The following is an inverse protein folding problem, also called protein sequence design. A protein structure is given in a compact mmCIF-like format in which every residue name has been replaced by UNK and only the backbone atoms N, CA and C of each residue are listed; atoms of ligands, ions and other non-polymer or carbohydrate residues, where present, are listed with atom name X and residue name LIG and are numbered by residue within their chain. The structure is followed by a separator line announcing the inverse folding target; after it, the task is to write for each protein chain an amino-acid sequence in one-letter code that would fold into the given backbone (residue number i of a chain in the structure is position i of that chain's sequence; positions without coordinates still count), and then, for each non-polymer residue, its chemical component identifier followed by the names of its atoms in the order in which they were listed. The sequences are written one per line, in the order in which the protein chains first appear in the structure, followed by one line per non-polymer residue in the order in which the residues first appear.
data_IF_007693447444
#
_entry.id   IF_007693447444
#
_cell.length_a   1.000
_cell.length_b   1.000
_cell.length_c   1.000
_cell.angle_alpha   90.00
_cell.angle_beta   90.00
_cell.angle_gamma   90.00
#
_symmetry.space_group_name_H-M   'P 1'
#
loop_
_entity.id
_entity.type
_entity.pdbx_description
1 polymer ?
#
# COMPACT_ATOMS: atom_id res chain seq x y z
N UNK A 1 -30.80 54.90 37.42
CA UNK A 1 -31.28 53.71 36.21
C UNK A 1 -29.97 54.29 34.95
N UNK A 2 -28.92 54.42 34.89
CA UNK A 2 -28.29 54.68 33.58
C UNK A 2 -27.48 53.51 33.87
N UNK A 3 -26.83 52.73 34.26
CA UNK A 3 -25.96 51.48 34.11
C UNK A 3 -26.23 50.68 32.94
N UNK A 4 -27.99 50.38 32.90
CA UNK A 4 -28.44 49.22 32.23
C UNK A 4 -28.48 49.15 30.92
N UNK A 5 -28.54 50.52 30.34
CA UNK A 5 -28.51 50.56 29.04
C UNK A 5 -26.87 50.29 28.40
N UNK A 6 -26.00 50.82 28.97
CA UNK A 6 -24.44 50.49 28.47
C UNK A 6 -24.16 49.03 28.54
N UNK A 7 -24.93 48.30 29.56
CA UNK A 7 -24.20 46.88 29.09
C UNK A 7 -25.35 46.61 27.87
N UNK A 8 -26.42 47.17 27.33
CA UNK A 8 -27.09 46.84 26.20
C UNK A 8 -26.64 47.16 24.95
N UNK A 9 -26.11 48.59 24.62
CA UNK A 9 -25.20 48.62 24.08
C UNK A 9 -23.76 47.52 23.21
N UNK A 10 -23.32 47.34 24.22
CA UNK A 10 -22.28 46.29 23.89
C UNK A 10 -22.47 44.97 23.63
N UNK A 11 -23.80 44.63 23.76
CA UNK A 11 -24.23 43.16 23.81
C UNK A 11 -24.88 43.26 22.33
N UNK A 12 -24.95 44.56 22.04
CA UNK A 12 -25.45 45.03 20.64
C UNK A 12 -24.44 45.03 19.45
N UNK A 13 -23.52 45.39 20.26
CA UNK A 13 -21.90 45.73 19.15
C UNK A 13 -21.43 44.40 19.57
N UNK A 14 -21.65 43.83 19.85
CA UNK A 14 -20.97 41.84 20.06
C UNK A 14 -21.46 40.99 19.01
N UNK A 15 -23.13 41.68 18.85
CA UNK A 15 -23.89 40.08 17.67
C UNK A 15 -23.73 40.72 16.63
N UNK A 16 -23.28 42.65 16.19
CA UNK A 16 -22.93 42.98 15.21
C UNK A 16 -21.28 42.79 14.57
N UNK A 17 -20.34 42.55 15.76
CA UNK A 17 -19.23 42.12 15.47
C UNK A 17 -18.77 40.43 15.11
N UNK A 18 -19.87 39.32 15.35
CA UNK A 18 -20.05 38.39 14.89
C UNK A 18 -20.23 38.22 13.42
N UNK A 19 -20.82 39.57 12.87
CA UNK A 19 -21.50 38.53 11.53
C UNK A 19 -20.41 39.39 10.24
N UNK A 20 -19.26 39.72 10.56
CA UNK A 20 -18.38 40.25 9.80
C UNK A 20 -17.12 38.83 9.63
N UNK A 21 -17.47 37.82 10.59
CA UNK A 21 -16.42 36.78 9.78
C UNK A 21 -16.95 36.18 8.68
N UNK A 22 -16.87 36.56 7.47
CA UNK A 22 -16.65 35.43 6.28
C UNK A 22 -15.03 35.44 5.70
N UNK A 23 -14.38 35.75 6.73
CA UNK A 23 -12.86 35.40 6.50
C UNK A 23 -12.37 33.92 6.69
N UNK A 24 -12.84 33.18 6.77
CA UNK A 24 -12.54 31.64 6.87
C UNK A 24 -13.29 30.55 6.62
N UNK A 25 -13.64 30.85 5.27
CA UNK A 25 -14.23 30.24 4.44
C UNK A 25 -13.89 29.71 2.82
N UNK A 26 -12.69 29.59 2.23
CA UNK A 26 -12.85 29.54 0.66
C UNK A 26 -13.97 28.68 0.28
N UNK A 27 -14.67 28.79 -0.54
CA UNK A 27 -15.60 27.93 -1.20
C UNK A 27 -15.13 27.09 -1.61
N UNK A 28 -15.16 25.67 -1.08
CA UNK A 28 -14.29 24.10 -1.87
C UNK A 28 -15.01 24.64 -3.71
N UNK A 29 -13.83 24.51 -4.12
CA UNK A 29 -13.79 24.65 -5.90
C UNK A 29 -13.50 25.61 -6.18
N UNK A 30 -13.39 26.93 -5.67
CA UNK A 30 -12.87 27.81 -6.50
C UNK A 30 -11.26 27.99 -6.46
N UNK A 31 -10.74 28.45 -7.23
CA UNK A 31 -8.65 28.44 -7.37
C UNK A 31 -8.53 29.77 -6.37
N UNK A 32 -7.30 29.33 -5.51
CA UNK A 32 -7.01 30.30 -4.46
C UNK A 32 -6.28 31.24 -5.13
N UNK A 33 -5.65 31.22 -6.00
CA UNK A 33 -4.78 32.09 -6.98
C UNK A 33 -5.37 33.22 -7.95
N UNK A 34 -6.38 32.15 -8.09
CA UNK A 34 -7.03 33.41 -9.60
C UNK A 34 -8.57 33.38 -9.39
N UNK A 35 -9.37 32.90 -8.08
CA UNK A 35 -10.89 33.20 -8.18
C UNK A 35 -11.59 32.60 -8.76
N UNK A 36 -11.08 31.33 -9.97
CA UNK A 36 -11.72 31.02 -11.06
C UNK A 36 -12.28 29.75 -10.35
N UNK A 37 -13.69 28.97 -10.70
CA UNK A 37 -14.38 27.57 -10.36
C UNK A 37 -13.98 26.52 -11.37
N UNK A 38 -13.51 25.69 -10.18
CA UNK A 38 -12.91 24.17 -11.15
C UNK A 38 -14.16 23.59 -11.63
N UNK A 39 -14.17 22.63 -12.88
CA UNK A 39 -14.92 21.45 -12.74
C UNK A 39 -16.45 22.33 -13.33
N UNK A 40 -16.61 23.56 -13.75
CA UNK A 40 -17.64 24.33 -14.30
C UNK A 40 -17.52 24.48 -15.85
N UNK A 41 -18.62 24.03 -17.02
CA UNK A 41 -18.46 23.67 -18.17
C UNK A 41 -18.48 25.56 -18.94
N UNK A 42 -18.59 26.59 -17.98
CA UNK A 42 -19.04 27.90 -18.32
C UNK A 42 -17.98 28.76 -18.25
N UNK A 43 -17.00 28.28 -17.15
CA UNK A 43 -15.58 28.84 -16.55
C UNK A 43 -14.27 28.28 -17.21
N UNK A 44 -14.04 27.66 -19.19
CA UNK A 44 -13.28 26.93 -19.31
C UNK A 44 -12.74 25.67 -19.35
N UNK A 45 -13.81 24.62 -18.37
CA UNK A 45 -14.05 23.50 -18.78
C UNK A 45 -12.66 22.73 -17.70
N UNK A 46 -12.17 23.47 -17.26
CA UNK A 46 -11.18 22.92 -16.78
C UNK A 46 -10.97 21.75 -15.08
N UNK A 47 -10.80 20.84 -15.50
CA UNK A 47 -11.63 20.04 -14.37
C UNK A 47 -10.11 19.48 -13.40
N UNK A 48 -10.73 19.38 -11.86
CA UNK A 48 -9.43 19.11 -10.85
C UNK A 48 -10.38 18.12 -9.94
N UNK A 49 -9.77 16.83 -9.66
CA UNK A 49 -10.22 16.52 -8.92
C UNK A 49 -10.09 16.65 -7.52
N UNK A 50 -11.12 17.11 -6.65
CA UNK A 50 -11.49 17.77 -5.81
C UNK A 50 -11.05 16.71 -4.26
N UNK A 51 -11.86 15.61 -4.59
CA UNK A 51 -11.86 14.44 -3.63
C UNK A 51 -10.59 13.52 -3.67
N UNK A 52 -9.70 13.47 -3.78
CA UNK A 52 -8.89 12.49 -3.90
C UNK A 52 -8.61 11.25 -2.93
N UNK A 53 -9.32 10.35 -2.83
CA UNK A 53 -8.84 9.35 -1.83
C UNK A 53 -7.49 7.86 -2.86
N UNK A 54 -6.79 7.95 -2.19
CA UNK A 54 -6.10 7.00 -2.90
C UNK A 54 -6.75 5.31 -2.85
N UNK A 55 -6.45 4.99 -3.83
CA UNK A 55 -7.46 3.75 -3.73
C UNK A 55 -6.02 2.44 -3.46
N UNK A 56 -6.18 1.58 -2.58
CA UNK A 56 -5.57 0.61 -2.16
C UNK A 56 -5.56 -0.60 -3.15
N UNK A 57 -4.20 -1.04 -3.54
CA UNK A 57 -4.38 -2.39 -3.74
C UNK A 57 -4.79 -3.70 -2.27
N UNK A 58 -5.23 -4.46 -3.08
CA UNK A 58 -5.52 -5.57 -2.15
C UNK A 58 -4.91 -6.19 -0.93
N UNK A 59 -5.18 -6.07 0.38
CA UNK A 59 -4.36 -6.37 1.74
C UNK A 59 -3.26 -5.30 2.00
N UNK A 60 -3.36 -4.02 1.31
CA UNK A 60 -2.40 -3.23 1.71
C UNK A 60 -3.43 -1.88 2.81
N UNK A 61 -2.29 -1.94 3.77
CA UNK A 61 -2.61 -0.88 5.01
C UNK A 61 -1.72 0.17 4.48
N UNK A 62 -2.38 1.69 4.73
CA UNK A 62 -1.66 2.71 4.83
C UNK A 62 -1.09 3.18 6.47
N UNK A 63 0.24 2.94 5.59
CA UNK A 63 1.57 3.99 7.25
C UNK A 63 1.89 5.42 6.97
N UNK A 64 1.21 6.20 7.87
CA UNK A 64 1.38 7.83 8.38
C UNK A 64 3.11 7.72 8.51
N UNK A 65 3.11 8.33 7.28
CA UNK A 65 4.76 9.18 7.44
C UNK A 65 5.02 9.81 8.44
N UNK A 66 6.05 9.59 8.91
CA UNK A 66 6.46 10.53 10.54
C UNK A 66 7.64 10.04 10.54
N UNK A 67 8.33 10.93 11.98
CA UNK A 67 9.51 10.58 12.48
C UNK A 67 9.90 9.85 13.46
N UNK A 68 10.36 8.80 13.17
CA UNK A 68 10.54 7.34 14.59
C UNK A 68 12.04 7.43 14.95
N UNK A 69 12.43 6.38 16.20
CA UNK A 69 14.22 6.11 16.53
C UNK A 69 13.88 4.60 16.01
N UNK A 70 14.90 4.43 15.02
CA UNK A 70 14.88 3.38 14.59
C UNK A 70 16.21 2.64 15.70
N UNK A 71 15.90 1.66 15.91
CA UNK A 71 17.13 0.91 16.89
C UNK A 71 16.71 0.50 17.62
N UNK A 72 17.43 0.11 18.94
CA UNK A 72 17.42 0.10 20.34
C UNK A 72 16.79 1.39 21.28
N UNK A 73 15.62 1.29 21.73
CA UNK A 73 15.75 2.24 23.06
C UNK A 73 15.93 1.36 24.34
N UNK A 74 15.94 0.08 24.32
CA UNK A 74 16.26 -0.42 25.59
C UNK A 74 17.50 -1.04 25.61
N UNK A 75 17.67 -1.51 27.03
CA UNK A 75 19.08 -1.86 27.50
C UNK A 75 19.06 -3.83 27.07
N UNK A 76 19.49 -3.87 26.18
CA UNK A 76 19.85 -5.40 25.89
C UNK A 76 20.60 -6.15 27.41
N UNK A 77 20.22 -7.08 28.01
CA UNK A 77 20.94 -8.09 29.11
C UNK A 77 22.42 -8.69 28.67
N UNK A 78 22.61 -8.85 27.00
CA UNK A 78 23.88 -9.41 26.15
C UNK A 78 24.42 -8.52 26.34
N UNK A 79 24.47 -6.77 26.16
CA UNK A 79 25.14 -5.75 25.88
C UNK A 79 25.53 -5.96 24.70
N UNK A 80 25.34 -6.62 23.70
CA UNK A 80 25.98 -6.77 22.10
C UNK A 80 25.47 -5.33 21.48
N UNK A 81 26.19 -4.65 20.73
CA UNK A 81 26.07 -3.28 20.29
C UNK A 81 25.96 -3.24 18.70
N UNK A 82 24.97 -3.89 18.06
CA UNK A 82 24.45 -4.39 16.92
C UNK A 82 23.49 -2.52 16.44
N UNK A 83 22.79 -2.92 17.32
CA UNK A 83 21.73 -1.62 16.86
C UNK A 83 21.51 0.04 17.98
N UNK A 84 22.27 0.97 17.31
CA UNK A 84 22.46 2.39 17.54
C UNK A 84 21.05 3.57 17.00
N UNK A 85 20.09 3.42 18.30
CA UNK A 85 19.47 4.21 18.03
C UNK A 85 19.69 5.47 17.29
N UNK A 86 18.64 5.44 15.88
CA UNK A 86 18.95 6.63 15.21
C UNK A 86 17.32 7.26 14.53
N UNK A 87 17.26 8.59 14.65
CA UNK A 87 16.07 9.07 13.74
C UNK A 87 15.95 9.14 12.55
N UNK A 88 14.59 8.56 12.48
CA UNK A 88 14.82 8.37 10.70
C UNK A 88 13.20 9.14 10.41
N UNK A 89 13.43 9.35 9.08
CA UNK A 89 11.92 10.14 8.82
C UNK A 89 11.82 9.57 7.57
N UNK A 90 10.14 9.04 7.77
CA UNK A 90 9.78 8.21 6.32
C UNK A 90 8.80 8.41 6.17
N UNK A 91 8.55 8.33 4.16
CA UNK A 91 7.10 9.74 4.02
C UNK A 91 5.89 8.37 4.24
N UNK A 92 5.43 8.89 4.04
CA UNK A 92 3.54 7.93 4.33
C UNK A 92 3.91 6.61 2.87
N UNK A 93 3.34 5.43 3.38
CA UNK A 93 3.65 4.27 2.38
C UNK A 93 2.66 3.04 2.26
N UNK A 94 2.32 2.48 1.33
CA UNK A 94 1.62 1.64 2.02
C UNK A 94 2.45 0.41 2.43
N UNK A 95 1.97 -0.96 3.23
CA UNK A 95 2.52 -2.17 3.48
C UNK A 95 1.62 -3.46 3.46
N UNK A 96 1.92 -4.29 3.43
CA UNK A 96 1.03 -5.58 3.45
C UNK A 96 0.97 -5.36 4.83
N UNK A 97 -0.20 -5.90 5.17
CA UNK A 97 -0.76 -6.85 6.49
C UNK A 97 -0.64 -7.66 6.83
N UNK A 98 -0.36 -8.62 6.42
CA UNK A 98 0.38 -10.22 6.46
C UNK A 98 1.32 -10.26 6.17
N UNK A 99 2.14 -11.41 6.19
CA UNK A 99 3.31 -11.83 5.67
C UNK A 99 2.85 -12.67 4.36
N UNK A 100 3.28 -12.65 2.73
CA UNK A 100 3.20 -13.37 1.59
C UNK A 100 2.79 -15.21 2.06
N UNK A 101 1.51 -15.82 2.05
CA UNK A 101 1.19 -16.84 2.06
C UNK A 101 1.88 -18.15 1.39
N UNK A 102 1.51 -19.17 1.64
CA UNK A 102 1.95 -20.43 0.82
C UNK A 102 1.11 -20.29 -0.78
N UNK A 103 -0.42 -20.04 0.26
CA UNK A 103 -1.78 -19.96 -1.79
C UNK A 103 -1.11 -19.11 -2.62
N UNK A 104 -0.75 -17.64 -1.94
CA UNK A 104 -0.24 -16.94 -2.87
C UNK A 104 1.11 -16.70 -3.77
N UNK A 105 1.87 -17.21 -3.29
CA UNK A 105 3.49 -17.09 -3.80
C UNK A 105 3.06 -19.11 -5.11
N UNK A 106 1.96 -19.82 -4.48
CA UNK A 106 1.78 -21.22 -5.53
C UNK A 106 0.74 -20.44 -6.77
N UNK A 107 -0.06 -19.28 -6.38
CA UNK A 107 -0.17 -18.35 -7.16
C UNK A 107 0.80 -17.75 -8.68
N UNK A 108 1.52 -17.20 -8.05
CA UNK A 108 2.60 -16.86 -9.03
C UNK A 108 3.23 -17.68 -9.54
N UNK A 109 3.82 -18.86 -9.05
CA UNK A 109 4.10 -20.20 -9.75
C UNK A 109 3.29 -20.48 -10.51
N UNK A 110 2.05 -20.59 -10.58
CA UNK A 110 1.35 -21.13 -11.58
C UNK A 110 0.96 -20.51 -12.42
N UNK A 111 1.30 -19.00 -12.63
CA UNK A 111 0.78 -17.63 -13.61
C UNK A 111 2.38 -17.70 -14.20
N UNK A 112 3.36 -18.20 -13.51
CA UNK A 112 4.75 -18.32 -14.22
C UNK A 112 4.38 -19.47 -15.56
N UNK A 113 4.50 -20.33 -14.89
CA UNK A 113 4.60 -21.45 -15.49
C UNK A 113 3.21 -21.61 -16.77
N UNK A 114 2.23 -20.79 -16.31
CA UNK A 114 1.32 -20.48 -17.40
C UNK A 114 1.66 -19.83 -19.28
N UNK A 115 2.16 -18.29 -18.58
CA UNK A 115 2.62 -17.23 -19.25
C UNK A 115 3.76 -18.06 -19.77
N UNK A 116 4.96 -18.10 -19.52
CA UNK A 116 6.44 -18.49 -19.96
C UNK A 116 6.30 -20.06 -20.41
N UNK A 117 5.95 -20.74 -21.33
CA UNK A 117 5.75 -21.43 -21.94
C UNK A 117 7.45 -21.66 -22.57
N UNK A 118 7.78 -20.71 -23.53
CA UNK A 118 8.94 -21.24 -24.33
C UNK A 118 10.29 -20.66 -23.46
N UNK A 119 10.29 -19.97 -21.89
CA UNK A 119 11.28 -19.87 -20.78
C UNK A 119 10.65 -21.01 -19.75
N UNK A 120 10.92 -21.96 -19.62
CA UNK A 120 10.53 -22.98 -18.61
C UNK A 120 11.98 -22.46 -17.14
N UNK A 121 12.83 -21.88 -17.53
CA UNK A 121 14.29 -21.42 -16.59
C UNK A 121 12.99 -20.59 -15.66
N UNK A 122 12.34 -19.40 -16.27
CA UNK A 122 12.18 -18.56 -15.05
C UNK A 122 10.88 -19.13 -14.12
N UNK A 123 9.94 -19.99 -14.45
CA UNK A 123 9.46 -20.88 -13.33
C UNK A 123 10.40 -21.78 -12.43
N UNK A 124 11.40 -22.37 -12.53
CA UNK A 124 12.28 -23.34 -12.46
C UNK A 124 12.99 -22.32 -11.02
N UNK A 125 13.62 -21.39 -11.58
CA UNK A 125 14.46 -19.98 -10.68
C UNK A 125 13.64 -19.92 -9.83
N UNK A 126 12.01 -19.33 -10.15
CA UNK A 126 11.35 -18.77 -8.83
C UNK A 126 10.26 -20.02 -7.94
N UNK A 127 11.20 -21.35 -7.71
CA UNK A 127 11.22 -22.18 -6.81
C UNK A 127 11.79 -21.92 -5.78
N UNK A 128 10.61 -21.84 -4.83
CA UNK A 128 11.42 -22.19 -2.96
C UNK A 128 12.09 -23.01 -2.65
N UNK A 129 13.44 -22.66 -2.11
CA UNK A 129 14.08 -24.64 -1.70
C UNK A 129 13.24 -24.86 -0.24
N UNK A 130 12.70 -26.14 -0.43
CA UNK A 130 12.27 -26.96 0.20
C UNK A 130 13.05 -27.56 1.57
N UNK A 131 14.08 -27.55 1.37
CA UNK A 131 15.29 -28.10 2.14
C UNK A 131 15.92 -27.70 3.08
N UNK A 132 15.08 -26.26 3.24
CA UNK A 132 15.26 -25.47 4.31
C UNK A 132 14.83 -25.78 5.68
N UNK A 133 13.81 -27.01 5.71
CA UNK A 133 13.88 -27.49 7.35
C UNK A 133 14.06 -28.66 7.84
N UNK A 134 15.82 -29.09 6.72
CA UNK A 134 15.72 -30.60 6.98
C UNK A 134 17.29 -29.68 8.11
N UNK A 135 17.04 -30.53 8.96
CA UNK A 135 18.13 -30.83 10.09
C UNK A 135 18.76 -31.95 10.10
N UNK A 136 20.10 -32.42 10.54
CA UNK A 136 20.74 -33.53 10.91
C UNK A 136 20.09 -34.29 12.18
N UNK A 137 19.55 -33.56 13.11
CA UNK A 137 18.86 -34.20 14.28
C UNK A 137 17.51 -33.94 14.12
N UNK A 138 16.65 -33.48 13.24
CA UNK A 138 15.39 -32.62 13.65
C UNK A 138 15.02 -33.48 13.06
N UNK A 139 13.30 -34.09 13.40
CA UNK A 139 12.26 -34.24 12.83
C UNK A 139 11.72 -33.53 11.92
N UNK A 140 12.14 -32.78 10.96
CA UNK A 140 11.40 -32.19 9.82
C UNK A 140 10.87 -32.25 8.75
N UNK A 141 11.24 -33.81 8.35
CA UNK A 141 11.07 -33.93 6.50
C UNK A 141 9.69 -34.18 6.56
N UNK A 142 8.46 -34.15 7.26
CA UNK A 142 7.20 -33.59 7.07
C UNK A 142 7.38 -32.44 6.44
N UNK A 143 7.57 -31.39 6.87
CA UNK A 143 7.90 -30.15 6.66
C UNK A 143 8.14 -30.06 4.71
N UNK A 144 9.54 -30.61 4.52
CA UNK A 144 10.29 -30.91 3.65
C UNK A 144 8.96 -30.81 2.59
N UNK A 145 8.42 -32.13 2.61
CA UNK A 145 7.47 -32.53 1.58
C UNK A 145 5.97 -31.58 1.76
N UNK A 146 5.38 -31.56 2.87
CA UNK A 146 4.41 -30.83 2.71
C UNK A 146 3.90 -29.27 3.00
N UNK A 147 4.90 -28.87 3.94
CA UNK A 147 5.08 -27.42 4.20
C UNK A 147 4.31 -26.56 3.03
N UNK A 148 5.29 -26.35 1.73
CA UNK A 148 4.75 -25.22 0.72
C UNK A 148 3.53 -26.34 -0.26
N UNK A 149 3.12 -27.29 -0.40
CA UNK A 149 1.98 -27.93 -1.36
C UNK A 149 0.79 -28.77 -0.40
N UNK A 150 0.85 -28.66 0.52
CA UNK A 150 0.03 -29.42 1.95
C UNK A 150 -1.24 -28.47 1.79
N UNK A 151 -2.06 -28.41 2.01
CA UNK A 151 -3.66 -27.35 2.02
C UNK A 151 -3.39 -26.97 3.30
N UNK A 152 -3.49 -28.12 4.25
CA UNK A 152 -3.31 -27.50 5.34
C UNK A 152 -2.15 -26.16 5.66
N UNK A 153 -1.53 -25.79 5.19
CA UNK A 153 -0.15 -24.98 5.29
C UNK A 153 -0.87 -23.67 4.08
N UNK A 154 -1.71 -23.60 3.66
CA UNK A 154 -2.33 -22.65 2.63
C UNK A 154 -1.96 -21.41 3.28
N UNK A 155 -2.60 -20.81 4.45
CA UNK A 155 -2.02 -19.34 5.06
C UNK A 155 -1.09 -19.21 5.82
N UNK A 156 -0.02 -20.41 5.45
CA UNK A 156 1.04 -20.04 6.44
C UNK A 156 2.20 -19.28 5.67
N UNK A 157 3.25 -18.46 6.04
CA UNK A 157 4.05 -17.94 5.17
C UNK A 157 4.71 -18.86 4.62
N UNK A 158 5.69 -17.76 3.34
CA UNK A 158 6.12 -18.85 1.98
C UNK A 158 7.76 -18.54 3.00
N UNK A 159 8.60 -19.70 2.89
CA UNK A 159 9.78 -19.83 3.51
C UNK A 159 10.41 -21.07 2.41
N UNK A 160 11.79 -20.59 2.26
CA UNK A 160 13.23 -20.74 1.36
C UNK A 160 13.47 -19.95 0.72
N UNK A 161 12.84 -18.64 0.72
CA UNK A 161 13.08 -17.95 -0.32
C UNK A 161 13.64 -16.69 -0.33
N UNK A 162 14.52 -16.74 -1.43
CA UNK A 162 15.76 -15.96 -1.73
C UNK A 162 15.62 -14.70 -1.49
N UNK A 163 16.07 -13.31 -1.28
CA UNK A 163 15.88 -11.87 -1.49
C UNK A 163 15.46 -11.24 -3.21
N UNK A 164 16.07 -11.86 -4.16
CA UNK A 164 16.18 -11.55 -5.70
C UNK A 164 14.30 -12.18 -5.82
N UNK A 165 14.28 -13.71 -5.31
CA UNK A 165 13.10 -14.33 -5.60
C UNK A 165 11.70 -13.42 -4.83
N UNK A 166 11.90 -12.87 -3.76
CA UNK A 166 11.03 -11.94 -2.93
C UNK A 166 10.67 -10.71 -3.77
N UNK A 167 12.05 -10.37 -4.83
CA UNK A 167 11.73 -8.87 -4.89
C UNK A 167 10.86 -9.23 -6.54
N UNK A 168 11.36 -10.80 -7.08
CA UNK A 168 10.66 -10.83 -8.33
C UNK A 168 9.05 -11.03 -8.26
N UNK A 169 8.59 -11.18 -7.25
CA UNK A 169 7.51 -12.08 -6.45
C UNK A 169 6.58 -10.30 -6.34
N UNK A 170 7.32 -9.67 -5.52
CA UNK A 170 6.42 -7.77 -5.51
C UNK A 170 6.53 -7.32 -6.64
N UNK A 171 7.10 -7.75 -7.75
CA UNK A 171 7.18 -6.93 -8.71
C UNK A 171 6.31 -7.44 -9.93
N UNK A 172 5.89 -8.85 -9.82
CA UNK A 172 4.62 -9.27 -10.91
C UNK A 172 3.18 -9.41 -10.17
N UNK A 173 3.28 -9.03 -8.35
CA UNK A 173 2.47 -8.85 -7.90
C UNK A 173 1.30 -7.42 -8.43
N UNK A 174 2.67 -6.76 -8.43
CA UNK A 174 2.33 -4.95 -8.59
C UNK A 174 1.87 -5.30 -10.09
N UNK A 175 2.12 -5.40 -10.89
CA UNK A 175 1.73 -5.91 -12.47
C UNK A 175 0.14 -6.38 -12.33
N UNK A 176 0.16 -7.47 -11.59
CA UNK A 176 -0.80 -8.25 -11.32
C UNK A 176 -2.42 -7.83 -11.00
N UNK A 177 -1.92 -6.69 -9.51
CA UNK A 177 -2.87 -5.93 -9.27
C UNK A 177 -3.23 -4.98 -9.93
N UNK A 178 -2.33 -3.97 -10.91
CA UNK A 178 -2.43 -2.99 -12.12
C UNK A 178 -3.41 -3.91 -13.28
N UNK A 179 -3.14 -4.33 -13.77
CA UNK A 179 -3.92 -5.31 -14.76
C UNK A 179 -5.46 -5.70 -14.31
N UNK A 180 -5.58 -6.32 -12.61
CA UNK A 180 -6.78 -6.29 -13.13
C UNK A 180 -7.77 -4.60 -12.23
N UNK A 181 -6.91 -3.93 -12.01
CA UNK A 181 -7.46 -2.49 -11.83
C UNK A 181 -7.86 -1.75 -13.35
N UNK A 182 -7.29 -2.46 -14.35
CA UNK A 182 -7.36 -1.75 -15.64
C UNK A 182 -8.84 -2.58 -16.00
N UNK A 183 -8.32 -3.79 -16.01
CA UNK A 183 -9.77 -5.05 -16.40
C UNK A 183 -10.96 -3.71 -15.98
N UNK A 184 -11.12 -4.22 -13.97
CA UNK A 184 -12.14 -3.09 -13.44
C UNK A 184 -12.97 -2.30 -14.14
N UNK A 185 -11.54 -1.36 -14.73
CA UNK A 185 -11.52 0.05 -15.46
C UNK A 185 -12.40 0.09 -16.63
N UNK A 186 -12.28 -1.23 -17.63
CA UNK A 186 -12.83 -1.11 -18.75
C UNK A 186 -12.12 -0.60 -19.66
N UNK A 187 -10.72 -0.60 -19.46
CA UNK A 187 -9.41 0.00 -20.15
C UNK A 187 -9.12 -1.18 -21.21
N UNK A 188 -8.79 -2.25 -20.71
CA UNK A 188 -8.03 -3.14 -20.89
C UNK A 188 -9.64 -4.90 -21.26
N UNK A 189 -9.13 -5.58 -21.72
CA UNK A 189 -10.09 -6.87 -21.93
C UNK A 189 -9.32 -7.77 -21.22
N UNK A 190 -9.91 -8.72 -20.20
CA UNK A 190 -9.54 -9.74 -19.17
C UNK A 190 -9.22 -10.71 -20.51
N UNK A 191 -8.00 -10.90 -20.89
CA UNK A 191 -7.12 -12.58 -21.51
C UNK A 191 -6.51 -13.16 -21.09
N UNK A 192 -7.44 -14.54 -20.55
CA UNK A 192 -6.71 -15.57 -20.17
C UNK A 192 -5.22 -16.49 -21.21
N UNK A 193 -5.57 -15.81 -22.34
CA UNK A 193 -4.39 -16.80 -23.35
C UNK A 193 -3.04 -15.97 -23.60
N UNK A 194 -2.60 -15.37 -22.20
CA UNK A 194 -1.08 -14.32 -22.58
C UNK A 194 -0.55 -15.69 -22.37
N UNK A 195 1.30 -15.18 -23.05
CA UNK A 195 2.17 -16.25 -23.87
C UNK A 195 3.12 -15.82 -23.66
N UNK A 196 4.17 -15.74 -23.13
CA UNK A 196 5.58 -15.33 -23.58
C UNK A 196 5.72 -13.88 -23.58
N UNK A 197 5.87 -13.26 -24.47
CA UNK A 197 6.06 -11.87 -25.08
C UNK A 197 4.76 -11.12 -24.92
N UNK A 198 3.80 -12.01 -25.22
CA UNK A 198 2.34 -11.49 -24.86
C UNK A 198 1.81 -11.64 -23.68
N UNK A 199 2.34 -10.86 -23.14
CA UNK A 199 2.24 -10.46 -21.25
C UNK A 199 2.32 -9.27 -20.72
N UNK A 200 1.46 -8.73 -19.77
CA UNK A 200 1.13 -7.66 -19.05
C UNK A 200 2.76 -6.55 -19.06
N UNK A 201 3.46 -7.24 -18.82
CA UNK A 201 4.50 -6.71 -18.40
C UNK A 201 5.72 -6.18 -19.47
N UNK A 202 5.64 -6.58 -20.93
CA UNK A 202 6.30 -5.89 -22.07
C UNK A 202 5.14 -5.54 -23.00
#
# INVERSE_FOLDING_TARGET
MKLKYSHLILLMAGVAGLSSCKMFGGKSGESSTTGWRYNDPNYGGFEVVMDYTPKTGPGLVFVEGGTFIMGRVEQDVMYDWNSTPRRVTVASFYMDETEVKNVDYREYLFWLRRVYVAYPQVYKNALPDTLVWRSPMGFNDPYVTNYFRHPAYNDHPVVGVSWLKASDYCLWRSDRVNEMLLVKGGWINLDLQQKDHENFNT
#
